data_IF_819866410700
#
_entry.id   IF_819866410700
#
_cell.length_a   1.000
_cell.length_b   1.000
_cell.length_c   1.000
_cell.angle_alpha   90.00
_cell.angle_beta   90.00
_cell.angle_gamma   90.00
#
_symmetry.space_group_name_H-M   'P 1'
#
loop_
_entity.id
_entity.type
_entity.pdbx_description
1 polymer ?
#
# COMPACT_ATOMS: atom_id res chain seq x y z
N UNK A 1 21.45 55.25 51.37
CA UNK A 1 20.99 53.71 51.52
C UNK A 1 20.16 52.88 51.08
N UNK A 2 20.78 52.70 50.34
CA UNK A 2 20.09 51.97 48.95
C UNK A 2 20.06 50.21 48.98
N UNK A 3 18.86 49.75 48.27
CA UNK A 3 17.98 48.41 48.11
C UNK A 3 19.02 47.84 47.25
N UNK A 4 19.34 46.33 48.25
CA UNK A 4 20.22 45.10 46.95
C UNK A 4 19.00 44.42 47.16
N UNK A 5 17.76 44.60 47.09
CA UNK A 5 16.69 43.26 47.78
C UNK A 5 15.93 43.49 46.58
N UNK A 6 15.54 44.47 44.95
CA UNK A 6 14.91 44.45 44.35
C UNK A 6 15.79 44.24 42.72
N UNK A 7 16.48 43.30 43.02
CA UNK A 7 17.14 43.14 41.68
C UNK A 7 17.19 41.56 41.02
N UNK A 8 17.00 40.88 42.57
CA UNK A 8 16.97 39.51 42.48
C UNK A 8 15.45 39.35 42.16
N UNK A 9 14.62 39.74 42.38
CA UNK A 9 12.76 39.76 41.68
C UNK A 9 12.68 39.70 40.72
N UNK A 10 13.16 40.25 39.03
CA UNK A 10 12.75 40.30 38.07
C UNK A 10 13.50 39.14 37.22
N UNK A 11 14.15 37.98 37.31
CA UNK A 11 15.01 37.51 36.84
C UNK A 11 14.83 35.90 36.78
N UNK A 12 13.08 35.86 37.17
CA UNK A 12 12.58 34.24 36.95
C UNK A 12 11.15 34.03 36.20
N UNK A 13 11.08 34.33 35.37
CA UNK A 13 10.08 34.71 34.19
C UNK A 13 10.53 33.75 32.48
N UNK A 14 11.66 33.21 32.58
CA UNK A 14 11.81 31.96 31.78
C UNK A 14 10.73 31.38 31.27
N UNK A 15 9.39 31.54 30.50
CA UNK A 15 8.63 30.44 29.96
C UNK A 15 8.95 28.86 29.52
N UNK A 16 8.69 27.78 30.41
CA UNK A 16 9.01 26.81 30.35
C UNK A 16 8.20 25.71 29.56
N UNK A 17 7.16 26.68 28.27
CA UNK A 17 6.40 26.18 27.40
C UNK A 17 6.62 25.34 26.30
N UNK A 18 8.05 25.46 25.78
CA UNK A 18 8.68 25.60 24.04
C UNK A 18 8.84 24.01 23.75
N UNK A 19 9.35 23.63 25.02
CA UNK A 19 9.10 22.13 24.52
C UNK A 19 8.34 21.40 24.33
N UNK A 20 6.96 21.50 25.04
CA UNK A 20 5.20 20.27 24.63
C UNK A 20 4.98 20.76 23.47
N UNK A 21 5.15 21.64 23.07
CA UNK A 21 4.68 21.95 21.59
C UNK A 21 5.31 21.86 20.29
N UNK A 22 6.50 21.32 20.29
CA UNK A 22 7.50 20.89 19.47
C UNK A 22 6.94 19.38 19.09
N UNK A 23 7.23 18.58 20.55
CA UNK A 23 6.86 17.26 20.52
C UNK A 23 5.17 16.95 20.63
N UNK A 24 4.71 17.81 20.94
CA UNK A 24 3.12 17.50 20.48
C UNK A 24 2.40 17.79 18.81
N UNK A 25 3.39 18.36 18.38
CA UNK A 25 3.69 18.77 16.79
C UNK A 25 4.48 17.68 15.81
N UNK A 26 5.16 16.86 16.35
CA UNK A 26 5.64 15.92 15.80
C UNK A 26 4.98 14.86 16.04
N UNK A 27 4.47 14.60 17.13
CA UNK A 27 3.54 13.46 17.09
C UNK A 27 2.16 13.62 16.48
N UNK A 28 1.82 14.90 16.03
CA UNK A 28 0.63 14.84 15.12
C UNK A 28 1.28 14.47 14.28
N UNK A 29 2.26 15.12 13.03
CA UNK A 29 2.72 14.99 12.27
C UNK A 29 3.43 13.67 12.13
N UNK A 30 3.77 12.47 12.99
CA UNK A 30 3.83 11.22 12.74
C UNK A 30 2.46 10.28 12.70
N UNK A 31 1.67 10.80 13.61
CA UNK A 31 0.43 10.34 13.16
C UNK A 31 -0.36 10.51 11.69
N UNK A 32 0.18 11.49 11.53
CA UNK A 32 -0.46 11.85 10.36
C UNK A 32 0.40 11.08 8.94
N UNK A 33 1.72 11.19 9.01
CA UNK A 33 2.12 10.16 7.72
C UNK A 33 1.99 9.09 7.90
N UNK A 34 2.06 8.49 9.00
CA UNK A 34 1.81 7.38 8.74
C UNK A 34 0.18 6.52 8.70
N UNK A 35 -0.80 7.45 9.13
CA UNK A 35 -1.92 7.38 8.75
C UNK A 35 -2.42 7.79 7.27
N UNK A 36 -1.56 8.54 6.87
CA UNK A 36 -1.85 8.54 5.37
C UNK A 36 -1.21 7.89 4.31
N UNK A 37 0.03 7.15 4.83
CA UNK A 37 0.76 5.57 4.64
C UNK A 37 -0.11 5.06 4.67
N UNK A 38 -0.96 4.68 5.71
CA UNK A 38 -2.01 3.76 5.87
C UNK A 38 -2.89 3.74 4.65
N UNK A 39 -3.56 4.80 4.70
CA UNK A 39 -4.72 4.91 3.28
C UNK A 39 -4.27 4.70 2.12
N UNK A 40 -3.19 5.35 1.59
CA UNK A 40 -2.46 4.59 0.39
C UNK A 40 -2.43 3.64 0.23
N UNK A 41 -2.06 2.67 1.61
CA UNK A 41 -1.71 0.94 1.35
C UNK A 41 -3.03 0.19 0.89
N UNK A 42 -4.10 1.30 1.77
CA UNK A 42 -5.64 0.53 1.29
C UNK A 42 -5.53 0.63 -0.31
N UNK A 43 -5.93 2.01 -1.31
CA UNK A 43 -5.86 2.23 -2.33
C UNK A 43 -5.07 1.55 -3.63
N UNK A 44 -3.97 1.91 -2.86
CA UNK A 44 -3.06 1.20 -3.90
C UNK A 44 -2.87 -0.34 -4.49
N UNK A 45 -3.61 -1.25 -2.90
CA UNK A 45 -3.25 -2.99 -2.84
C UNK A 45 -4.43 -3.15 -3.86
N UNK A 46 -5.67 -2.58 -4.21
CA UNK A 46 -6.93 -3.75 -4.87
C UNK A 46 -6.68 -3.45 -6.40
N UNK A 47 -5.94 -2.52 -7.15
CA UNK A 47 -5.68 -2.22 -8.20
C UNK A 47 -5.31 -3.47 -8.88
N UNK A 48 -4.73 -4.40 -8.63
CA UNK A 48 -3.90 -5.36 -9.43
C UNK A 48 -5.38 -6.43 -8.92
N UNK A 49 -5.88 -6.90 -8.12
CA UNK A 49 -6.81 -7.56 -7.93
C UNK A 49 -7.99 -7.46 -8.50
N UNK A 50 -8.65 -5.63 -8.82
CA UNK A 50 -9.27 -5.85 -10.10
C UNK A 50 -9.43 -5.81 -11.13
N UNK A 51 -7.80 -5.72 -11.63
CA UNK A 51 -7.65 -5.57 -12.81
C UNK A 51 -7.98 -7.79 -13.32
N UNK A 52 -7.03 -8.56 -12.42
CA UNK A 52 -7.01 -9.76 -12.23
C UNK A 52 -8.69 -10.51 -12.54
N UNK A 53 -9.74 -9.96 -11.82
CA UNK A 53 -11.21 -10.04 -11.63
C UNK A 53 -11.41 -9.75 -13.06
N UNK A 54 -11.67 -8.57 -13.94
CA UNK A 54 -11.66 -8.59 -15.30
C UNK A 54 -11.46 -9.39 -16.12
N UNK A 55 -9.79 -9.37 -15.72
CA UNK A 55 -8.79 -10.79 -16.74
C UNK A 55 -10.03 -11.62 -16.97
N UNK A 56 -10.52 -12.48 -16.03
CA UNK A 56 -11.22 -13.91 -15.17
C UNK A 56 -12.25 -13.37 -16.01
N UNK A 57 -13.74 -12.68 -15.62
CA UNK A 57 -14.41 -12.75 -16.41
C UNK A 57 -14.27 -12.18 -17.49
N UNK A 58 -13.71 -11.96 -18.45
CA UNK A 58 -13.53 -11.77 -19.86
C UNK A 58 -13.22 -12.91 -20.24
N UNK A 59 -12.47 -14.12 -19.58
CA UNK A 59 -12.03 -15.54 -20.25
C UNK A 59 -13.08 -16.46 -20.06
N UNK A 60 -14.41 -16.15 -18.93
CA UNK A 60 -15.58 -16.61 -18.81
C UNK A 60 -16.38 -15.97 -19.95
N UNK A 61 -16.46 -15.20 -20.79
CA UNK A 61 -17.29 -15.10 -21.79
C UNK A 61 -16.37 -15.26 -22.63
N UNK A 62 -15.41 -15.73 -23.19
CA UNK A 62 -14.79 -16.70 -24.19
C UNK A 62 -15.16 -17.87 -24.52
N UNK A 63 -15.44 -18.38 -23.04
CA UNK A 63 -15.32 -19.81 -22.65
C UNK A 63 -17.35 -19.79 -22.81
N UNK A 64 -18.29 -18.83 -22.85
CA UNK A 64 -19.78 -18.69 -23.33
C UNK A 64 -19.79 -18.85 -24.55
N UNK A 65 -18.58 -17.90 -25.57
CA UNK A 65 -18.91 -17.83 -26.63
C UNK A 65 -18.33 -18.80 -27.57
N UNK A 66 -17.79 -19.86 -26.79
CA UNK A 66 -17.49 -20.84 -27.95
C UNK A 66 -18.29 -21.80 -28.31
N UNK A 67 -19.40 -21.54 -27.15
CA UNK A 67 -20.93 -22.41 -27.69
C UNK A 67 -21.29 -22.04 -29.21
N UNK A 68 -21.33 -20.66 -28.97
CA UNK A 68 -22.11 -19.73 -30.51
C UNK A 68 -21.23 -20.27 -31.73
N UNK A 69 -22.15 -19.92 -32.93
CA UNK A 69 -22.40 -20.62 -34.31
C UNK A 69 -21.08 -19.23 -34.37
N UNK A 70 -21.13 -18.15 -34.01
CA UNK A 70 -19.91 -17.13 -34.46
C UNK A 70 -18.59 -17.07 -33.32
N UNK A 71 -18.39 -17.86 -32.58
CA UNK A 71 -17.47 -17.75 -31.14
C UNK A 71 -16.38 -16.89 -31.95
N UNK A 72 -15.45 -17.13 -33.09
CA UNK A 72 -14.41 -16.72 -33.77
C UNK A 72 -14.47 -14.97 -33.57
N UNK A 73 -15.43 -14.45 -34.50
CA UNK A 73 -15.82 -12.87 -34.72
C UNK A 73 -16.11 -12.51 -32.87
N UNK A 74 -16.39 -13.31 -31.76
CA UNK A 74 -16.80 -12.90 -30.38
C UNK A 74 -15.48 -13.00 -29.78
N UNK A 75 -14.60 -13.70 -29.89
CA UNK A 75 -13.51 -14.09 -29.33
C UNK A 75 -12.58 -12.79 -29.72
N UNK A 76 -12.75 -12.58 -31.12
CA UNK A 76 -11.34 -11.59 -31.99
C UNK A 76 -12.36 -10.18 -31.35
N UNK A 77 -13.56 -9.73 -31.24
CA UNK A 77 -14.06 -8.84 -30.63
C UNK A 77 -13.33 -8.43 -29.37
N UNK A 78 -13.06 -9.64 -28.09
CA UNK A 78 -12.40 -9.85 -26.83
C UNK A 78 -10.88 -9.41 -27.11
N UNK A 79 -10.52 -9.56 -27.99
CA UNK A 79 -8.92 -9.57 -28.40
C UNK A 79 -8.79 -8.40 -27.62
N UNK A 80 -8.45 -6.97 -27.90
CA UNK A 80 -8.40 -5.77 -27.03
C UNK A 80 -8.30 -6.01 -25.77
N UNK A 81 -9.53 -6.31 -24.74
CA UNK A 81 -9.50 -7.03 -23.28
C UNK A 81 -8.87 -7.98 -23.51
N UNK A 82 -8.45 -9.08 -24.20
CA UNK A 82 -7.83 -10.38 -23.07
C UNK A 82 -6.11 -9.56 -23.28
N UNK A 83 -5.56 -8.78 -24.07
CA UNK A 83 -4.76 -8.67 -24.21
C UNK A 83 -3.38 -9.33 -24.15
N UNK A 84 -2.34 -9.66 -23.48
CA UNK A 84 -1.28 -10.65 -23.62
C UNK A 84 -1.68 -11.93 -23.87
N UNK A 85 -2.76 -12.57 -22.91
CA UNK A 85 -3.74 -13.82 -23.01
C UNK A 85 -4.11 -14.06 -24.37
N UNK A 86 -4.44 -13.23 -25.47
CA UNK A 86 -5.07 -13.10 -26.59
C UNK A 86 -4.17 -13.99 -27.47
N UNK A 87 -3.01 -14.31 -27.26
CA UNK A 87 -2.12 -14.82 -27.98
C UNK A 87 -1.54 -16.39 -27.38
N UNK A 88 -2.23 -16.55 -26.44
CA UNK A 88 -1.84 -18.06 -25.75
C UNK A 88 -3.21 -18.74 -26.01
N UNK A 89 -4.45 -18.15 -26.49
CA UNK A 89 -5.87 -18.47 -26.82
C UNK A 89 -6.00 -19.02 -28.33
N UNK A 90 -6.00 -17.64 -28.80
CA UNK A 90 -6.04 -18.08 -30.37
C UNK A 90 -4.56 -18.61 -31.37
N UNK A 91 -4.90 -18.78 -32.47
CA UNK A 91 -6.27 -19.20 -32.93
C UNK A 91 -7.17 -20.64 -32.37
N UNK A 92 -8.82 -19.92 -32.32
CA UNK A 92 -9.30 -20.98 -31.77
C UNK A 92 -9.17 -22.44 -32.68
N UNK A 93 -9.21 -23.43 -31.83
CA UNK A 93 -9.09 -24.99 -31.70
C UNK A 93 -10.04 -26.13 -30.93
N UNK A 94 -10.08 -27.16 -31.24
CA UNK A 94 -10.63 -28.25 -30.52
C UNK A 94 -9.73 -28.25 -29.14
N UNK A 95 -8.75 -28.11 -28.62
CA UNK A 95 -7.83 -27.58 -27.49
C UNK A 95 -8.42 -26.26 -26.80
N UNK A 96 -8.92 -25.88 -27.09
CA UNK A 96 -8.72 -24.11 -26.80
C UNK A 96 -9.44 -24.16 -25.19
N UNK A 97 -10.95 -24.88 -24.74
CA UNK A 97 -11.31 -25.08 -23.39
C UNK A 97 -10.32 -25.57 -22.51
N UNK A 98 -8.72 -26.79 -22.74
CA UNK A 98 -7.54 -26.91 -22.39
C UNK A 98 -6.46 -25.77 -21.88
N UNK A 99 -6.77 -25.23 -23.32
CA UNK A 99 -5.86 -23.86 -22.95
C UNK A 99 -6.03 -22.67 -22.11
N UNK A 100 -7.89 -22.85 -22.26
CA UNK A 100 -8.20 -21.51 -20.83
C UNK A 100 -7.98 -22.13 -20.10
N UNK A 101 -8.12 -23.52 -19.48
CA UNK A 101 -8.05 -23.92 -17.96
C UNK A 101 -6.56 -24.04 -17.96
N UNK A 102 -5.85 -23.91 -18.65
CA UNK A 102 -3.89 -24.05 -17.75
C UNK A 102 -3.59 -22.18 -18.06
N UNK A 103 -4.57 -21.47 -18.98
CA UNK A 103 -4.08 -20.07 -18.32
C UNK A 103 -4.71 -19.19 -17.06
N UNK A 104 -5.75 -19.59 -17.14
CA UNK A 104 -6.52 -19.48 -15.94
C UNK A 104 -5.52 -20.45 -14.57
N UNK A 105 -5.12 -21.22 -14.19
CA UNK A 105 -4.14 -22.15 -13.59
C UNK A 105 -2.84 -20.92 -13.34
N UNK A 106 -2.22 -20.55 -14.38
CA UNK A 106 -1.03 -20.15 -14.70
C UNK A 106 -1.38 -18.19 -13.84
N UNK A 107 -2.80 -17.82 -14.12
CA UNK A 107 -3.09 -16.35 -13.82
C UNK A 107 -2.99 -16.60 -12.05
N UNK A 108 -3.95 -17.54 -11.77
CA UNK A 108 -4.05 -17.77 -10.13
C UNK A 108 -2.67 -17.86 -9.56
N UNK A 109 -1.62 -18.59 -9.82
CA UNK A 109 -0.52 -19.13 -9.65
C UNK A 109 0.51 -17.63 -9.42
N UNK A 110 0.55 -17.03 -10.52
CA UNK A 110 1.21 -15.59 -11.04
C UNK A 110 0.20 -14.63 -9.83
N UNK A 111 -0.41 -14.45 -10.14
CA UNK A 111 -1.66 -13.85 -8.27
C UNK A 111 -1.15 -13.86 -7.03
N UNK A 112 -0.98 -15.04 -6.75
CA UNK A 112 -0.50 -16.28 -5.61
C UNK A 112 0.83 -15.78 -4.79
N UNK A 113 1.43 -15.44 -6.11
CA UNK A 113 2.92 -15.08 -6.20
C UNK A 113 3.32 -13.54 -5.84
N UNK A 114 2.57 -12.66 -6.22
CA UNK A 114 2.09 -11.08 -6.41
C UNK A 114 1.98 -10.73 -5.06
N UNK A 115 0.70 -11.42 -4.76
CA UNK A 115 0.46 -11.51 -3.60
C UNK A 115 1.24 -11.49 -2.13
N UNK A 116 2.06 -12.69 -2.75
CA UNK A 116 2.77 -12.78 -1.18
C UNK A 116 4.22 -12.07 -1.52
N UNK A 117 4.68 -11.46 -2.58
CA UNK A 117 5.24 -10.05 -2.34
C UNK A 117 5.09 -8.89 -2.14
N UNK A 118 3.90 -8.79 -2.31
CA UNK A 118 3.02 -7.15 -2.19
C UNK A 118 3.29 -7.57 0.01
N UNK A 119 2.22 -8.57 0.49
CA UNK A 119 2.33 -8.46 1.87
C UNK A 119 3.67 -8.83 2.38
N UNK A 120 5.03 -9.04 1.51
CA UNK A 120 6.03 -9.03 2.24
C UNK A 120 6.65 -7.57 1.84
N UNK A 121 6.34 -6.62 1.23
CA UNK A 121 6.92 -5.36 1.33
C UNK A 121 5.90 -4.38 2.20
N UNK A 122 4.58 -4.97 2.29
CA UNK A 122 3.77 -4.34 3.23
C UNK A 122 4.08 -4.41 4.83
N UNK A 123 4.48 -6.00 5.23
CA UNK A 123 5.05 -6.09 6.48
C UNK A 123 6.70 -5.55 6.56
N UNK A 124 7.57 -5.36 5.48
CA UNK A 124 8.82 -4.63 5.67
C UNK A 124 8.49 -3.12 5.95
N UNK A 125 7.44 -2.43 5.34
CA UNK A 125 6.90 -0.92 5.41
C UNK A 125 6.34 -0.90 6.80
N UNK A 126 6.02 -1.94 7.50
CA UNK A 126 5.05 -1.57 8.50
C UNK A 126 6.74 -1.95 9.62
N UNK A 127 7.42 -2.90 9.46
CA UNK A 127 8.76 -3.01 10.43
C UNK A 127 9.60 -1.83 10.24
N UNK A 128 9.36 -1.64 9.39
CA UNK A 128 10.76 -0.09 9.22
C UNK A 128 9.98 1.20 9.80
N UNK A 129 8.62 1.71 10.11
CA UNK A 129 8.05 2.39 10.26
C UNK A 129 8.24 2.70 11.96
N UNK A 130 7.97 1.44 12.21
CA UNK A 130 7.77 0.78 13.87
C UNK A 130 9.00 1.16 14.10
N UNK A 131 10.19 0.91 13.36
CA UNK A 131 11.39 0.60 13.89
C UNK A 131 12.09 2.27 14.32
N UNK A 132 11.33 3.30 12.97
CA UNK A 132 11.89 4.33 12.93
C UNK A 132 10.77 5.19 14.06
N UNK A 133 10.03 4.89 14.26
CA UNK A 133 8.96 5.44 15.49
C UNK A 133 9.59 5.02 16.99
N UNK A 134 9.42 3.91 17.07
CA UNK A 134 10.43 3.16 17.99
C UNK A 134 11.91 4.16 18.85
N UNK A 135 12.95 4.30 17.68
CA UNK A 135 13.77 4.82 17.60
C UNK A 135 13.97 6.13 17.92
N UNK A 136 13.14 7.38 17.36
CA UNK A 136 12.73 8.43 17.81
C UNK A 136 12.04 8.61 18.98
N UNK A 137 11.16 7.73 19.56
CA UNK A 137 10.72 8.35 21.00
C UNK A 137 11.90 7.62 21.93
N UNK A 138 12.74 6.80 21.63
CA UNK A 138 14.22 6.34 22.65
C UNK A 138 14.94 7.82 22.33
N UNK A 139 14.94 7.98 21.60
CA UNK A 139 16.00 9.63 21.42
C UNK A 139 15.58 10.89 22.00
N UNK A 140 14.14 10.57 21.99
CA UNK A 140 13.82 11.71 22.85
C UNK A 140 13.65 11.73 24.25
N UNK A 141 13.12 10.50 24.91
CA UNK A 141 13.38 10.05 26.33
C UNK A 141 14.85 10.77 26.55
N UNK A 142 16.07 10.06 25.83
CA UNK A 142 16.94 10.27 26.25
C UNK A 142 17.82 11.60 26.15
N UNK A 143 16.90 12.29 25.03
CA UNK A 143 17.43 14.08 25.23
C UNK A 143 16.67 14.56 26.42
N UNK A 144 15.23 14.37 26.86
CA UNK A 144 14.76 14.70 28.06
C UNK A 144 16.05 14.49 29.72
N UNK A 145 16.24 13.16 29.76
CA UNK A 145 17.35 12.92 30.76
C UNK A 145 18.43 13.45 30.64
N UNK A 146 18.95 13.96 30.40
CA UNK A 146 20.20 14.95 29.74
C UNK A 146 19.91 16.53 30.41
N UNK A 147 18.31 16.97 30.18
CA UNK A 147 18.37 18.42 31.05
C UNK A 147 17.67 18.56 32.51
N UNK A 148 17.66 17.30 33.27
CA UNK A 148 18.07 17.42 34.96
C UNK A 148 19.11 17.12 34.93
#
# INVERSE_FOLDING_TARGET
MSTPQQENMMASTQPAGGTNYALMGFLAMAIAVVGLLGVVATVVTPLPLERAMARDATLDEVQAALGQPNAQQMVDALRTRLGESAAAILPLGPDTPARIATERAAMRTRLAAESREAAARLRLLIIVSSLMAAGFGAMLLQAGRRRE
#
